data_IF_546384699778
#
_entry.id   IF_546384699778
#
_cell.length_a   1.000
_cell.length_b   1.000
_cell.length_c   1.000
_cell.angle_alpha   90.00
_cell.angle_beta   90.00
_cell.angle_gamma   90.00
#
_symmetry.space_group_name_H-M   'P 1'
#
loop_
_entity.id
_entity.type
_entity.pdbx_description
1 polymer ?
#
# COMPACT_ATOMS: atom_id res chain seq x y z
N UNK A 1 -0.24 5.58 -26.54
CA UNK A 1 -0.70 4.33 -25.93
C UNK A 1 -0.18 4.64 -24.04
N UNK A 2 -0.64 4.25 -23.58
CA UNK A 2 -1.19 4.48 -22.09
C UNK A 2 0.60 3.63 -21.62
N UNK A 3 1.14 3.84 -21.29
CA UNK A 3 2.06 2.61 -20.52
C UNK A 3 1.78 2.96 -18.91
N UNK A 4 1.42 1.43 -18.69
CA UNK A 4 1.70 1.01 -16.95
C UNK A 4 3.21 1.27 -16.14
N UNK A 5 2.99 2.06 -15.62
CA UNK A 5 4.44 1.91 -14.98
C UNK A 5 3.81 1.36 -13.93
N UNK A 6 4.47 0.71 -13.16
CA UNK A 6 4.90 0.27 -12.15
C UNK A 6 5.96 0.97 -10.86
N UNK A 7 4.66 2.01 -10.04
CA UNK A 7 5.37 2.38 -8.72
C UNK A 7 5.45 1.77 -7.76
N UNK A 8 6.42 2.61 -6.64
CA UNK A 8 6.63 1.80 -5.27
C UNK A 8 5.74 2.74 -4.54
N UNK A 9 4.71 2.25 -4.18
CA UNK A 9 4.02 2.47 -2.95
C UNK A 9 4.16 1.94 -1.63
N UNK A 10 4.10 3.16 -0.49
CA UNK A 10 4.24 2.84 0.74
C UNK A 10 2.48 2.59 1.42
N UNK A 11 2.21 1.42 1.67
CA UNK A 11 0.71 1.48 2.49
C UNK A 11 1.19 1.40 3.88
N UNK A 12 0.75 2.14 4.40
CA UNK A 12 0.67 1.89 6.06
C UNK A 12 -0.91 2.07 6.65
N UNK A 13 -1.02 1.11 7.68
CA UNK A 13 -2.40 0.61 7.99
C UNK A 13 -2.51 -0.30 8.94
N UNK A 14 -3.24 -0.86 9.89
CA UNK A 14 -3.62 -1.49 11.18
C UNK A 14 -4.01 -2.34 11.13
N UNK A 15 -3.83 -3.30 11.80
CA UNK A 15 -4.11 -5.00 12.20
C UNK A 15 -5.52 -4.76 13.17
N UNK A 16 -6.06 -5.40 13.39
CA UNK A 16 -7.04 -5.80 14.14
C UNK A 16 -6.86 -5.10 15.57
N UNK A 17 -5.04 -5.81 16.00
CA UNK A 17 -4.78 -5.45 17.22
C UNK A 17 -4.16 -4.03 17.50
N UNK A 18 -4.74 -3.00 16.47
CA UNK A 18 -4.05 -1.64 16.09
C UNK A 18 -3.11 -1.23 16.04
N UNK A 19 -2.12 -2.44 15.73
CA UNK A 19 -0.54 -2.29 15.50
C UNK A 19 -0.58 -1.60 14.39
N UNK A 20 0.42 -1.19 14.33
CA UNK A 20 0.40 0.38 13.07
C UNK A 20 2.03 -0.62 11.94
N UNK A 21 1.54 -0.70 10.68
CA UNK A 21 2.77 -1.50 9.80
C UNK A 21 2.31 -0.49 8.87
N UNK A 22 4.11 -0.79 7.75
CA UNK A 22 3.98 -0.02 6.83
C UNK A 22 4.43 -1.60 5.57
N UNK A 23 4.12 -1.73 4.37
CA UNK A 23 4.24 -2.47 3.60
C UNK A 23 4.39 -1.44 2.25
N UNK A 24 5.18 -1.66 1.17
CA UNK A 24 5.28 -1.75 -0.03
C UNK A 24 5.08 -2.42 -1.13
N UNK A 25 4.79 -1.35 -1.90
CA UNK A 25 4.28 -2.76 -2.84
C UNK A 25 4.42 -1.86 -4.28
N UNK A 26 4.57 -2.28 -5.39
CA UNK A 26 4.75 -1.79 -6.54
C UNK A 26 3.55 -2.53 -7.63
N UNK A 27 2.87 -1.04 -7.82
CA UNK A 27 1.74 -1.52 -8.49
C UNK A 27 1.17 0.25 -9.46
N UNK A 28 0.37 -0.10 -10.48
CA UNK A 28 0.41 0.84 -10.98
C UNK A 28 -0.68 1.80 -10.93
N UNK A 29 -1.36 1.95 -9.55
CA UNK A 29 -2.20 2.78 -9.17
C UNK A 29 -2.24 2.49 -7.40
N UNK A 30 -2.55 3.75 -6.48
CA UNK A 30 -2.36 3.24 -5.38
C UNK A 30 -3.42 2.02 -4.68
N UNK A 31 -5.03 2.42 -5.60
CA UNK A 31 -5.87 1.22 -5.37
C UNK A 31 -5.23 0.35 -5.64
N UNK A 32 -4.23 -0.11 -6.44
CA UNK A 32 -3.90 -1.67 -6.64
C UNK A 32 -3.34 -2.22 -5.28
N UNK A 33 -1.78 -1.04 -5.07
CA UNK A 33 -1.01 -1.26 -3.66
C UNK A 33 -1.98 -1.53 -2.41
N UNK A 34 -3.13 -1.09 -2.34
CA UNK A 34 -4.01 -1.09 -1.59
C UNK A 34 -4.51 -2.49 -1.64
N UNK A 35 -4.83 -2.86 -2.54
CA UNK A 35 -5.65 -4.63 -2.95
C UNK A 35 -4.19 -5.38 -2.99
N UNK A 36 -2.96 -5.38 -3.29
CA UNK A 36 -1.70 -5.86 -3.10
C UNK A 36 -1.33 -6.38 -1.46
N UNK A 37 -1.61 -5.60 -1.02
CA UNK A 37 -1.44 -5.34 0.24
C UNK A 37 -2.59 -6.56 0.83
N UNK A 38 -3.44 -6.15 0.63
CA UNK A 38 -4.86 -6.36 1.34
C UNK A 38 -4.58 -8.30 1.06
N UNK A 39 -3.88 -8.83 -0.10
CA UNK A 39 -3.91 -9.57 -0.70
C UNK A 39 -2.97 -10.62 0.04
N UNK A 40 -1.55 -9.98 0.72
CA UNK A 40 -0.80 -10.45 0.81
C UNK A 40 -1.18 -11.14 2.57
N UNK A 41 -2.38 -10.76 3.24
CA UNK A 41 -2.96 -11.01 4.08
C UNK A 41 -4.73 -11.38 4.69
N UNK A 42 -4.77 -11.93 3.50
CA UNK A 42 -6.40 -12.71 3.36
C UNK A 42 -6.93 -13.01 4.31
N UNK A 43 -6.34 -13.62 5.28
CA UNK A 43 -7.31 -13.67 6.96
C UNK A 43 -7.17 -12.70 7.86
N UNK A 44 -6.80 -11.47 7.39
CA UNK A 44 -6.87 -10.36 8.46
C UNK A 44 -7.22 -9.00 7.76
N UNK A 45 -7.94 -8.33 8.88
CA UNK A 45 -8.63 -7.31 8.82
C UNK A 45 -7.89 -6.04 8.50
N UNK A 46 -7.00 -5.80 7.84
CA UNK A 46 -6.36 -4.27 7.28
C UNK A 46 -7.38 -2.90 7.47
N UNK A 47 -7.05 -2.03 8.53
CA UNK A 47 -7.40 -1.25 7.96
C UNK A 47 -6.60 -0.02 7.62
N UNK A 48 -6.79 0.80 6.25
CA UNK A 48 -6.07 0.79 5.68
C UNK A 48 -5.74 2.63 5.97
N UNK A 49 -4.82 3.35 6.87
CA UNK A 49 -4.26 4.16 6.98
C UNK A 49 -3.80 5.48 5.78
N UNK A 50 -2.77 5.14 5.39
CA UNK A 50 -2.33 5.89 3.90
C UNK A 50 -1.86 5.04 3.16
N UNK A 51 -1.53 5.55 1.89
CA UNK A 51 -0.56 5.04 1.10
C UNK A 51 0.18 6.47 -0.01
N UNK A 52 1.39 6.64 -0.20
CA UNK A 52 2.06 7.22 -0.50
C UNK A 52 3.04 6.77 -1.49
N UNK A 53 3.35 7.54 -2.47
CA UNK A 53 4.43 7.39 -3.47
C UNK A 53 5.90 7.46 -2.49
N UNK A 54 6.91 6.13 -2.87
CA UNK A 54 7.72 6.34 -2.00
C UNK A 54 8.51 6.72 -2.94
N UNK A 55 9.23 7.44 -2.04
CA UNK A 55 10.18 8.97 -2.69
C UNK A 55 9.25 10.38 -2.43
N UNK A 56 8.13 10.46 -2.40
CA UNK A 56 7.45 11.74 -2.32
C UNK A 56 7.73 12.30 -0.90
N UNK A 57 8.39 11.30 -0.39
CA UNK A 57 8.78 12.40 1.22
C UNK A 57 9.56 13.36 1.34
N UNK A 58 10.43 13.36 0.40
CA UNK A 58 11.50 14.54 0.57
C UNK A 58 11.19 15.67 0.55
N UNK A 59 11.89 16.40 0.81
CA UNK A 59 11.66 17.48 0.73
C UNK A 59 11.62 17.61 0.34
#
# INVERSE_FOLDING_TARGET
>A
MAVNELLCYDVTYFKKNKEYYVESAWATSRENAVAMVKNRHPLENLTINDVHLKGDYND
#
